data_IF_232503745509
#
_entry.id   IF_232503745509
#
_cell.length_a   1.000
_cell.length_b   1.000
_cell.length_c   1.000
_cell.angle_alpha   90.00
_cell.angle_beta   90.00
_cell.angle_gamma   90.00
#
_symmetry.space_group_name_H-M   'P 1'
#
loop_
_entity.id
_entity.type
_entity.pdbx_description
1 polymer ?
#
# COMPACT_ATOMS: atom_id res chain seq x y z
N UNK A 1 -6.08 11.41 3.47
CA UNK A 1 -5.06 12.57 4.20
C UNK A 1 -4.06 12.75 3.75
N UNK A 2 -3.28 13.63 2.68
CA UNK A 2 -1.75 13.73 2.75
C UNK A 2 -1.18 12.77 1.38
N UNK A 3 -2.22 12.21 0.37
CA UNK A 3 -2.22 11.85 -0.68
C UNK A 3 -1.54 12.70 -1.72
N UNK A 4 -0.54 11.69 -2.51
CA UNK A 4 0.09 12.73 -3.90
C UNK A 4 -0.72 12.36 -4.35
N UNK A 5 -1.40 13.21 -6.00
CA UNK A 5 -1.77 12.07 -7.21
C UNK A 5 -0.86 13.30 -8.39
N UNK A 6 -0.22 12.59 -8.77
CA UNK A 6 0.69 13.28 -9.75
C UNK A 6 0.08 13.59 -11.25
N UNK A 7 0.44 14.46 -12.20
CA UNK A 7 -0.02 14.18 -13.47
C UNK A 7 -0.96 13.40 -13.94
N UNK A 8 -1.51 13.03 -15.06
CA UNK A 8 -2.35 11.74 -15.64
C UNK A 8 -2.71 10.72 -14.88
N UNK A 9 -3.01 10.43 -13.61
CA UNK A 9 -2.99 9.58 -12.60
C UNK A 9 -4.81 9.64 -13.45
N UNK A 10 -4.92 8.32 -13.03
CA UNK A 10 -6.54 7.92 -13.21
C UNK A 10 -6.91 6.70 -12.41
N UNK A 11 -7.88 7.34 -11.83
CA UNK A 11 -8.51 6.45 -10.60
C UNK A 11 -9.98 5.73 -10.65
N UNK A 12 -10.45 4.92 -11.06
CA UNK A 12 -11.69 4.14 -11.40
C UNK A 12 -12.39 3.97 -10.24
N UNK A 13 -13.61 4.23 -10.42
CA UNK A 13 -14.88 3.99 -9.22
C UNK A 13 -14.88 3.51 -8.15
N UNK A 14 -15.10 4.01 -6.99
CA UNK A 14 -15.18 3.12 -5.98
C UNK A 14 -13.72 2.73 -5.28
N UNK A 15 -12.64 3.87 -5.67
CA UNK A 15 -11.17 3.07 -4.97
C UNK A 15 -11.03 4.06 -3.55
N UNK A 16 -10.62 2.89 -2.85
CA UNK A 16 -9.91 3.68 -1.45
C UNK A 16 -8.67 4.00 -1.37
N UNK A 17 -8.21 5.01 -1.17
CA UNK A 17 -6.97 5.74 -1.44
C UNK A 17 -6.68 6.29 0.28
N UNK A 18 -5.34 5.35 0.84
CA UNK A 18 -5.27 5.68 2.35
C UNK A 18 -4.26 6.31 2.28
N UNK A 19 -3.90 7.19 3.33
CA UNK A 19 -3.22 8.52 4.09
C UNK A 19 -1.75 8.66 3.20
N UNK A 20 -1.72 9.47 2.94
CA UNK A 20 -0.26 9.61 2.49
C UNK A 20 0.24 8.56 1.15
N UNK A 21 -0.36 7.85 0.52
CA UNK A 21 -0.33 7.28 -0.52
C UNK A 21 0.07 8.46 -1.64
N UNK A 22 1.71 7.66 -2.42
CA UNK A 22 1.62 8.49 -3.26
C UNK A 22 1.50 7.77 -5.25
N UNK A 23 1.01 8.50 -5.62
CA UNK A 23 0.81 7.94 -6.92
C UNK A 23 1.24 8.70 -7.84
N UNK A 24 1.74 8.09 -8.47
CA UNK A 24 3.05 8.54 -9.96
C UNK A 24 2.73 8.67 -10.67
N UNK A 25 3.26 9.80 -11.55
CA UNK A 25 2.50 10.04 -13.45
C UNK A 25 1.97 9.14 -13.89
N UNK A 26 0.96 9.35 -14.59
CA UNK A 26 0.14 8.35 -15.24
C UNK A 26 0.03 7.08 -14.76
N UNK A 27 -0.30 6.68 -13.77
CA UNK A 27 -0.73 5.86 -12.94
C UNK A 27 -2.09 5.67 -13.27
N UNK A 28 -2.84 4.05 -13.31
CA UNK A 28 -3.73 3.59 -13.47
C UNK A 28 -4.48 2.98 -12.11
N UNK A 29 -5.21 3.29 -11.94
CA UNK A 29 -6.17 2.42 -10.74
C UNK A 29 -7.15 1.94 -10.77
N UNK A 30 -7.23 0.34 -11.17
CA UNK A 30 -8.64 0.04 -10.93
C UNK A 30 -9.85 0.03 -10.25
N UNK A 31 -10.75 0.06 -10.76
CA UNK A 31 -11.98 -0.16 -9.89
C UNK A 31 -12.42 -0.46 -9.05
N UNK A 32 -12.89 -0.20 -7.76
CA UNK A 32 -12.20 -1.01 -6.59
C UNK A 32 -11.89 -1.52 -5.66
N UNK A 33 -10.29 -0.81 -6.35
CA UNK A 33 -9.53 -1.13 -5.22
C UNK A 33 -8.70 0.14 -4.11
N UNK A 34 -7.98 -0.84 -3.24
CA UNK A 34 -7.42 -0.39 -1.77
C UNK A 34 -6.32 -0.05 -2.17
N UNK A 35 -5.61 0.90 -1.96
CA UNK A 35 -4.20 0.91 -2.01
C UNK A 35 -4.05 1.84 -0.43
N UNK A 36 -3.01 0.40 -0.08
CA UNK A 36 -2.82 1.17 1.72
C UNK A 36 -2.23 2.54 1.90
N UNK A 37 -2.38 3.39 3.12
CA UNK A 37 -1.81 4.39 3.93
C UNK A 37 -0.12 3.98 3.59
N UNK A 38 0.21 4.88 3.05
CA UNK A 38 1.87 4.85 2.92
C UNK A 38 2.24 4.48 1.42
N UNK A 39 1.27 3.95 0.96
CA UNK A 39 1.95 3.34 -0.35
C UNK A 39 2.62 4.07 -1.31
N UNK A 40 3.48 3.38 -2.47
CA UNK A 40 4.07 4.26 -3.55
C UNK A 40 3.56 3.63 -4.80
N UNK A 41 2.47 4.06 -5.65
CA UNK A 41 2.39 3.50 -7.12
C UNK A 41 3.22 4.37 -8.10
N UNK A 42 4.61 3.79 -8.85
CA UNK A 42 5.11 3.92 -9.72
C UNK A 42 4.84 4.62 -11.51
N UNK A 43 5.52 5.84 -11.64
CA UNK A 43 4.89 6.32 -12.80
C UNK A 43 4.63 4.70 -13.94
N UNK A 44 3.27 5.63 -14.48
CA UNK A 44 3.02 4.51 -15.52
C UNK A 44 2.41 2.95 -15.24
N UNK A 45 2.15 2.69 -13.79
CA UNK A 45 1.90 1.59 -13.26
C UNK A 45 0.37 1.32 -13.29
N UNK A 46 -0.22 0.20 -14.00
CA UNK A 46 -1.40 0.11 -13.66
C UNK A 46 -1.59 -1.04 -12.67
N UNK A 47 -2.15 -0.28 -11.89
CA UNK A 47 -2.85 -1.39 -10.60
C UNK A 47 -3.73 -1.99 -10.86
N UNK A 48 -3.83 -3.52 -10.86
CA UNK A 48 -5.19 -4.40 -11.02
C UNK A 48 -5.25 -5.18 -9.46
N UNK A 49 -4.56 -5.22 -8.75
CA UNK A 49 -5.03 -5.65 -7.29
C UNK A 49 -4.73 -4.21 -6.18
N UNK A 50 -5.07 -4.77 -4.91
CA UNK A 50 -5.21 -4.26 -3.72
C UNK A 50 -3.41 -4.21 -3.47
N UNK A 51 -3.22 -2.99 -3.02
CA UNK A 51 -1.51 -2.84 -2.63
C UNK A 51 -1.91 -2.56 -1.14
N UNK A 52 -1.30 -3.37 -0.39
CA UNK A 52 -0.90 -2.85 1.18
C UNK A 52 -0.27 -1.99 1.44
N UNK A 53 -0.56 -1.18 2.65
CA UNK A 53 0.12 -0.16 3.61
C UNK A 53 1.51 0.01 2.79
N UNK A 54 2.20 0.82 2.59
CA UNK A 54 3.89 1.01 2.35
C UNK A 54 4.51 0.11 1.55
N UNK A 55 3.72 -0.27 0.49
CA UNK A 55 3.89 -0.85 -0.74
C UNK A 55 4.37 -0.10 -1.37
N UNK A 56 5.33 -0.44 -2.44
CA UNK A 56 5.85 -0.27 -3.69
C UNK A 56 5.70 -0.87 -4.75
N UNK A 57 4.99 -0.51 -5.62
CA UNK A 57 4.36 -0.84 -6.91
C UNK A 57 5.08 -0.63 -8.00
N UNK A 58 5.68 -1.31 -8.82
CA UNK A 58 5.98 -0.91 -10.21
C UNK A 58 5.59 -1.89 -11.16
N UNK A 59 5.45 -1.12 -12.75
CA UNK A 59 5.62 -2.41 -13.96
C UNK A 59 4.52 -2.40 -14.25
N UNK A 60 4.51 -3.20 -15.44
CA UNK A 60 3.07 -3.68 -16.02
C UNK A 60 3.41 -5.24 -16.91
N UNK A 61 2.86 -5.85 -16.67
CA UNK A 61 2.04 -5.97 -15.04
C UNK A 61 2.52 -5.73 -13.50
N UNK A 62 1.92 -4.89 -12.75
CA UNK A 62 2.37 -4.23 -11.73
C UNK A 62 2.83 -5.58 -10.68
N UNK A 63 4.08 -5.11 -10.06
CA UNK A 63 4.50 -6.06 -9.08
C UNK A 63 5.03 -5.48 -7.78
N UNK A 64 4.97 -5.69 -7.00
CA UNK A 64 5.33 -5.52 -5.51
C UNK A 64 6.96 -5.44 -5.29
N UNK A 65 7.31 -4.08 -5.32
CA UNK A 65 9.12 -4.16 -5.74
C UNK A 65 9.40 -3.67 -3.78
N UNK A 66 8.84 -4.13 -2.52
CA UNK A 66 9.16 -4.07 -1.31
C UNK A 66 8.78 -3.23 -0.87
N UNK A 67 8.84 -2.41 0.20
CA UNK A 67 8.59 -1.24 1.00
C UNK A 67 9.05 0.16 1.15
N UNK A 68 7.96 1.18 1.16
CA UNK A 68 8.44 2.32 1.10
C UNK A 68 9.28 2.61 2.75
N UNK A 69 9.97 2.53 2.86
CA UNK A 69 11.10 2.71 3.84
C UNK A 69 10.83 4.39 4.77
N UNK A 70 10.96 4.94 3.83
CA UNK A 70 11.04 6.64 4.14
C UNK A 70 9.85 6.91 4.30
N UNK A 71 8.20 6.33 3.94
CA UNK A 71 7.48 6.42 4.31
C UNK A 71 7.18 5.94 5.58
N UNK A 72 7.42 4.64 5.89
CA UNK A 72 7.03 4.05 7.17
C UNK A 72 8.25 4.98 8.29
N UNK A 73 9.24 5.36 8.13
CA UNK A 73 10.27 6.26 8.91
C UNK A 73 9.43 7.74 9.27
N UNK A 74 8.71 8.66 8.47
CA UNK A 74 8.44 9.52 8.45
C UNK A 74 6.75 9.12 9.45
N UNK A 75 6.00 7.97 9.73
CA UNK A 75 5.21 7.28 10.21
C UNK A 75 6.03 7.22 11.40
N UNK A 76 6.92 7.89 11.78
CA UNK A 76 7.59 7.69 13.13
C UNK A 76 7.96 5.78 13.38
N UNK A 77 8.04 5.05 12.47
CA UNK A 77 7.95 3.70 12.91
C UNK A 77 9.82 3.23 13.17
N UNK A 78 9.69 2.90 14.66
CA UNK A 78 11.04 2.07 14.72
C UNK A 78 11.51 0.81 14.10
N UNK A 79 12.57 0.23 14.19
CA UNK A 79 13.31 -0.92 13.60
C UNK A 79 12.51 -1.82 13.47
N UNK A 80 11.65 -2.43 14.68
CA UNK A 80 10.72 -3.47 14.75
C UNK A 80 9.60 -3.54 14.17
N UNK A 81 8.87 -2.56 13.79
CA UNK A 81 7.67 -2.59 13.31
C UNK A 81 7.82 -2.62 11.73
N UNK A 82 9.21 -2.22 11.19
CA UNK A 82 9.10 -1.61 9.70
C UNK A 82 9.45 -3.58 9.08
N UNK A 83 10.08 -4.73 10.59
CA UNK A 83 10.62 -5.69 9.95
C UNK A 83 9.11 -6.54 9.99
N UNK A 84 8.12 -6.33 10.85
CA UNK A 84 6.98 -6.70 10.90
C UNK A 84 5.88 -6.63 9.63
N UNK A 85 6.01 -5.27 9.24
CA UNK A 85 5.61 -4.83 7.94
C UNK A 85 6.18 -6.00 6.80
N UNK A 86 7.30 -5.97 6.70
CA UNK A 86 7.91 -6.74 5.63
C UNK A 86 8.14 -7.58 5.68
N UNK A 87 7.85 -8.39 6.72
CA UNK A 87 7.65 -9.91 6.86
C UNK A 87 6.13 -9.89 6.14
N UNK A 88 4.70 -9.00 6.66
CA UNK A 88 3.37 -8.75 6.24
C UNK A 88 3.28 -9.00 4.84
N UNK A 89 4.06 -8.00 4.25
CA UNK A 89 4.08 -7.64 2.77
C UNK A 89 4.49 -8.91 1.81
N UNK A 90 5.59 -9.81 2.18
CA UNK A 90 5.88 -11.07 1.68
C UNK A 90 5.37 -12.02 1.68
N UNK A 91 4.77 -12.38 2.66
CA UNK A 91 3.44 -13.48 3.13
C UNK A 91 2.17 -13.02 2.61
N UNK A 92 1.49 -11.72 2.61
CA UNK A 92 0.86 -10.93 1.94
C UNK A 92 -0.84 -11.24 3.38
N UNK A 93 0.16 -11.78 4.21
CA UNK A 93 -0.45 -11.82 5.80
C UNK A 93 -1.21 -10.73 6.48
N UNK A 94 -1.05 -8.63 5.89
CA UNK A 94 -0.88 -7.89 6.26
C UNK A 94 -2.27 -7.87 7.20
N UNK A 95 -3.74 -8.61 6.48
CA UNK A 95 -4.62 -8.62 7.52
C UNK A 95 -4.87 -9.00 8.74
N UNK A 96 -3.41 -9.77 8.80
CA UNK A 96 -2.92 -10.37 10.31
C UNK A 96 -2.50 -9.90 11.23
N UNK A 97 -1.69 -8.43 10.64
CA UNK A 97 -0.93 -7.86 11.48
C UNK A 97 -1.52 -6.92 12.49
N UNK A 98 -0.97 -6.97 13.77
CA UNK A 98 -1.17 -6.48 14.83
C UNK A 98 -0.03 -5.94 15.68
N UNK A 99 -0.05 -4.66 15.67
CA UNK A 99 0.79 -3.78 15.59
C UNK A 99 0.47 -2.89 16.89
N UNK A 100 -0.47 -3.59 17.60
CA UNK A 100 -1.01 -2.77 19.27
C UNK A 100 -2.59 -2.06 18.73
N UNK A 101 -2.47 -1.16 19.68
CA UNK A 101 -3.94 -0.43 20.10
C UNK A 101 -4.26 0.25 18.87
N UNK A 102 -3.82 0.54 17.74
CA UNK A 102 -3.56 2.05 16.85
C UNK A 102 -3.08 3.15 17.10
N UNK A 103 -2.62 3.02 18.48
CA UNK A 103 -1.81 4.33 18.96
C UNK A 103 -1.29 5.19 18.28
N UNK A 104 -0.37 4.22 17.40
CA UNK A 104 1.04 4.89 16.66
C UNK A 104 0.28 4.42 15.19
N UNK A 105 0.56 5.65 14.36
CA UNK A 105 0.29 5.65 12.54
C UNK A 105 0.51 4.30 11.94
N UNK A 106 1.26 3.68 12.03
CA UNK A 106 1.52 2.52 11.57
C UNK A 106 0.27 1.57 11.76
N UNK A 107 -0.11 1.35 12.73
CA UNK A 107 -0.75 0.06 13.54
C UNK A 107 -2.50 1.09 12.99
N UNK A 108 -2.67 1.97 12.93
CA UNK A 108 -3.79 2.96 12.67
C UNK A 108 -3.66 2.18 10.89
N UNK A 109 -2.50 2.70 10.23
CA UNK A 109 -2.80 2.28 8.45
C UNK A 109 -2.89 0.94 8.77
N UNK A 110 -2.73 -0.27 9.36
CA UNK A 110 -2.77 -1.26 9.58
C UNK A 110 -4.64 -1.86 9.63
N UNK A 111 -5.23 -1.06 10.34
CA UNK A 111 -6.56 -1.16 10.71
C UNK A 111 -7.52 -0.61 9.90
N UNK A 112 -6.84 0.25 9.11
CA UNK A 112 -7.82 1.08 8.27
C UNK A 112 -7.58 0.07 7.18
N UNK A 113 -6.33 -0.82 6.68
CA UNK A 113 -6.33 -1.67 5.89
C UNK A 113 -7.52 -2.81 5.61
N UNK A 114 -7.35 -3.29 6.90
CA UNK A 114 -8.63 -3.95 7.07
C UNK A 114 -9.63 -3.99 6.92
N UNK A 115 -10.18 -2.68 7.57
CA UNK A 115 -11.39 -2.23 7.14
C UNK A 115 -11.89 -1.97 6.34
N UNK A 116 -11.67 -1.84 4.67
CA UNK A 116 -11.16 -1.72 3.33
C UNK A 116 -12.03 -2.77 3.21
N UNK A 117 -11.47 -4.81 3.65
CA UNK A 117 -12.19 -5.76 2.71
C UNK A 117 -11.20 -6.39 2.00
N UNK A 118 -9.47 -5.71 1.58
CA UNK A 118 -8.99 -5.92 0.67
C UNK A 118 -9.65 -7.29 -0.06
N UNK A 119 -9.40 -7.74 -1.23
CA UNK A 119 -9.65 -9.06 -2.09
C UNK A 119 -8.25 -9.36 -2.27
N UNK A 120 -7.76 -8.58 -3.26
CA UNK A 120 -7.16 -9.46 -4.85
C UNK A 120 -5.54 -8.33 -4.07
N UNK A 121 -4.86 -8.60 -2.97
CA UNK A 121 -4.12 -8.27 -2.49
C UNK A 121 -2.53 -8.92 -3.72
N UNK A 122 -1.82 -7.53 -3.73
CA UNK A 122 -0.19 -7.89 -4.48
C UNK A 122 0.28 -8.05 -3.31
N UNK A 123 1.72 -8.98 -3.41
CA UNK A 123 2.39 -9.39 -2.50
C UNK A 123 3.95 -9.91 -3.51
N UNK A 124 5.04 -9.90 -2.67
CA UNK A 124 5.89 -9.90 -3.29
C UNK A 124 6.14 -11.53 -4.00
N UNK A 125 5.62 -12.44 -3.59
CA UNK A 125 5.41 -13.72 -3.84
C UNK A 125 5.59 -13.63 -5.67
N UNK A 126 6.03 -14.13 -6.30
CA UNK A 126 5.77 -14.57 -7.90
C UNK A 126 4.83 -15.32 -7.90
N UNK A 127 4.14 -15.53 -8.20
CA UNK A 127 2.69 -16.54 -8.17
C UNK A 127 2.88 -16.99 -9.48
N UNK A 128 2.91 -18.53 -9.95
CA UNK A 128 2.69 -18.93 -11.43
C UNK A 128 1.32 -19.07 -11.35
#
# INVERSE_FOLDING_TARGET
KRVTVSAGVSIGGHCWIGDAANLGMNASIHQRRVIGAGAMVGMGTPVTRDVPPFGKVYGSPPKLAGLNTVGLARFGASEEPITQVAAASESGDFLLLDLGDGSNQIAHAAQMWRAQDPQKILTTRIRD
#
